data_IF_167491103946
#
_entry.id   IF_167491103946
#
_cell.length_a   1.000
_cell.length_b   1.000
_cell.length_c   1.000
_cell.angle_alpha   90.00
_cell.angle_beta   90.00
_cell.angle_gamma   90.00
#
_symmetry.space_group_name_H-M   'P 1'
#
loop_
_entity.id
_entity.type
_entity.pdbx_description
1 polymer ?
#
# COMPACT_ATOMS: atom_id res chain seq x y z
N UNK A 1 41.00 -47.35 38.57
CA UNK A 1 40.54 -47.45 37.16
C UNK A 1 39.15 -46.70 37.50
N UNK A 2 39.03 -45.81 37.25
CA UNK A 2 37.77 -44.79 36.73
C UNK A 2 37.51 -44.77 35.40
N UNK A 3 36.06 -44.65 35.15
CA UNK A 3 35.21 -45.17 34.32
C UNK A 3 35.36 -43.84 33.33
N UNK A 4 36.19 -43.76 32.45
CA UNK A 4 35.97 -42.37 31.64
C UNK A 4 34.62 -43.04 30.53
N UNK A 5 34.19 -42.67 30.43
CA UNK A 5 33.14 -41.45 28.81
C UNK A 5 31.86 -41.12 29.62
N UNK A 6 31.62 -39.89 29.31
CA UNK A 6 30.42 -39.00 28.95
C UNK A 6 30.14 -38.27 27.94
N UNK A 7 29.54 -38.58 27.12
CA UNK A 7 29.70 -38.24 26.10
C UNK A 7 29.42 -36.56 26.08
N UNK A 8 29.92 -35.97 24.50
CA UNK A 8 30.09 -34.49 24.55
C UNK A 8 28.75 -33.55 24.43
N UNK A 9 28.38 -33.38 25.05
CA UNK A 9 27.47 -31.91 25.38
C UNK A 9 27.05 -31.21 24.03
N UNK A 10 26.14 -32.26 23.63
CA UNK A 10 25.34 -31.44 22.18
C UNK A 10 25.09 -29.95 22.22
N UNK A 11 25.82 -29.26 21.26
CA UNK A 11 25.88 -27.98 21.21
C UNK A 11 24.69 -27.93 20.15
N UNK A 12 23.67 -27.14 21.46
CA UNK A 12 22.54 -26.43 20.80
C UNK A 12 22.42 -25.48 19.73
N UNK A 13 21.95 -25.74 18.64
CA UNK A 13 21.81 -24.90 17.29
C UNK A 13 21.56 -23.84 17.82
N UNK A 14 22.04 -22.94 18.02
CA UNK A 14 21.06 -21.59 18.30
C UNK A 14 20.98 -21.23 17.09
N UNK A 15 19.44 -21.34 16.58
CA UNK A 15 18.93 -20.78 15.33
C UNK A 15 19.25 -19.40 14.75
N UNK A 16 19.54 -18.95 14.52
CA UNK A 16 19.75 -17.61 13.90
C UNK A 16 18.49 -16.76 14.12
N UNK A 17 18.39 -15.72 15.26
CA UNK A 17 17.01 -14.96 15.35
C UNK A 17 17.27 -14.21 14.26
N UNK A 18 16.73 -13.86 13.17
CA UNK A 18 16.34 -13.19 12.05
C UNK A 18 15.56 -11.73 12.91
N UNK A 19 16.80 -11.02 12.92
CA UNK A 19 16.21 -9.79 13.30
C UNK A 19 16.11 -9.11 11.80
N UNK A 20 14.19 -9.44 11.99
CA UNK A 20 13.33 -8.36 11.19
C UNK A 20 13.11 -7.26 11.99
N UNK A 21 13.78 -6.39 10.84
CA UNK A 21 14.27 -4.86 10.96
C UNK A 21 12.66 -3.89 11.26
N UNK A 22 12.98 -4.04 12.26
CA UNK A 22 11.28 -3.03 13.04
C UNK A 22 11.94 -1.34 12.05
N UNK A 23 11.03 -1.36 10.91
CA UNK A 23 10.80 0.23 10.58
C UNK A 23 10.09 0.73 11.92
N UNK A 24 10.88 1.71 12.12
CA UNK A 24 9.89 1.90 13.49
C UNK A 24 8.95 2.94 12.78
N UNK A 25 7.67 2.66 13.71
CA UNK A 25 5.95 2.90 13.49
C UNK A 25 6.20 4.36 12.93
N UNK A 26 7.16 5.38 13.51
CA UNK A 26 7.25 6.49 13.36
C UNK A 26 7.22 6.88 12.27
N UNK A 27 8.71 6.01 11.65
CA UNK A 27 8.92 6.24 10.04
C UNK A 27 7.92 5.83 8.91
N UNK A 28 7.21 4.96 9.32
CA UNK A 28 5.96 4.68 8.03
C UNK A 28 4.53 5.44 8.53
N UNK A 29 4.43 6.20 9.81
CA UNK A 29 3.59 7.20 9.79
C UNK A 29 3.79 8.24 8.69
N UNK A 30 4.66 8.88 8.81
CA UNK A 30 5.52 10.07 8.19
C UNK A 30 5.26 9.62 6.59
N UNK A 31 5.54 8.52 6.41
CA UNK A 31 5.73 8.14 4.75
C UNK A 31 4.29 8.53 4.36
N UNK A 32 3.49 7.65 4.78
CA UNK A 32 2.23 7.82 4.15
C UNK A 32 1.26 8.81 4.76
N UNK A 33 1.96 9.73 5.44
CA UNK A 33 1.05 11.16 5.58
C UNK A 33 1.75 12.34 4.49
N UNK A 34 2.95 11.94 3.90
CA UNK A 34 3.81 12.45 2.86
C UNK A 34 3.43 11.85 1.56
N UNK A 35 2.83 10.56 1.55
CA UNK A 35 2.19 9.83 0.43
C UNK A 35 0.52 10.30 0.04
N UNK A 36 0.40 10.86 0.73
CA UNK A 36 -1.31 11.17 1.01
C UNK A 36 -1.75 12.17 0.37
N UNK A 37 -0.05 13.32 -0.07
CA UNK A 37 -0.80 14.61 -0.01
C UNK A 37 -0.74 15.30 -1.57
N UNK A 38 -0.25 14.44 -2.39
CA UNK A 38 -0.51 14.43 -4.04
C UNK A 38 -2.24 14.16 -4.19
N UNK A 39 -2.80 12.98 -3.54
CA UNK A 39 -4.25 12.99 -3.42
C UNK A 39 -4.86 13.89 -2.79
N UNK A 40 -4.43 14.53 -2.13
CA UNK A 40 -5.25 15.73 -0.88
C UNK A 40 -5.28 16.65 -1.99
N UNK A 41 -4.18 17.23 -2.82
CA UNK A 41 -3.78 18.22 -3.89
C UNK A 41 -4.66 17.86 -4.56
N UNK A 42 -4.81 16.69 -5.18
CA UNK A 42 -6.11 16.40 -6.48
C UNK A 42 -7.41 17.03 -6.07
N UNK A 43 -7.79 16.30 -4.67
CA UNK A 43 -9.35 16.16 -4.40
C UNK A 43 -9.85 17.26 -4.32
N UNK A 44 -8.61 18.34 -3.70
CA UNK A 44 -9.14 19.44 -3.44
C UNK A 44 -9.48 20.94 -4.55
N UNK A 45 -8.91 20.23 -5.72
CA UNK A 45 -9.06 21.02 -7.01
C UNK A 45 -10.37 20.39 -7.69
N UNK A 46 -10.52 19.09 -7.30
CA UNK A 46 -12.20 18.39 -8.15
C UNK A 46 -13.34 18.83 -7.35
N UNK A 47 -12.96 19.13 -6.23
CA UNK A 47 -14.46 19.52 -5.12
C UNK A 47 -14.13 20.91 -4.97
N UNK A 48 -13.24 21.85 -5.57
CA UNK A 48 -13.04 23.21 -5.22
C UNK A 48 -14.25 23.64 -6.66
N UNK A 49 -14.17 23.03 -7.92
CA UNK A 49 -14.46 23.47 -8.90
C UNK A 49 -15.80 23.70 -8.85
N UNK A 50 -16.54 23.27 -7.92
CA UNK A 50 -18.13 23.09 -8.17
C UNK A 50 -18.47 22.80 -9.53
N UNK A 51 -19.93 23.19 -9.46
CA UNK A 51 -20.75 22.14 -10.01
C UNK A 51 -20.66 22.66 -12.24
N UNK A 52 -19.69 24.22 -12.40
CA UNK A 52 -19.26 24.22 -13.66
C UNK A 52 -18.61 23.89 -14.65
N UNK A 53 -17.75 22.02 -14.09
CA UNK A 53 -17.22 21.73 -14.88
C UNK A 53 -15.81 21.37 -13.94
N UNK A 54 -15.19 20.59 -14.23
CA UNK A 54 -14.49 20.10 -13.25
C UNK A 54 -12.86 20.01 -14.03
N UNK A 55 -12.07 21.42 -13.58
CA UNK A 55 -10.75 21.60 -14.73
C UNK A 55 -9.87 20.17 -14.27
N UNK A 56 -10.10 19.21 -15.06
CA UNK A 56 -9.30 17.90 -14.57
C UNK A 56 -8.01 17.97 -14.86
N UNK A 57 -7.66 18.99 -15.87
CA UNK A 57 -6.50 19.01 -16.30
C UNK A 57 -5.31 20.28 -15.26
N UNK A 58 -5.89 20.69 -14.35
CA UNK A 58 -5.20 21.40 -12.84
C UNK A 58 -4.87 20.91 -12.14
N UNK A 59 -6.18 19.55 -12.01
CA UNK A 59 -5.70 18.67 -11.06
C UNK A 59 -5.23 17.73 -10.91
N UNK A 60 -4.84 17.16 -11.88
CA UNK A 60 -3.59 16.82 -12.64
C UNK A 60 -2.21 16.51 -12.60
N UNK A 61 -2.27 18.57 -13.35
CA UNK A 61 -0.87 19.03 -13.49
C UNK A 61 -0.64 18.78 -11.50
N UNK A 62 -1.34 19.42 -11.12
CA UNK A 62 -0.69 20.24 -9.88
C UNK A 62 -0.77 18.27 -8.62
N UNK A 63 -1.50 17.85 -8.88
CA UNK A 63 -1.41 16.67 -8.12
C UNK A 63 -0.47 15.73 -8.55
N UNK A 64 -0.13 15.65 -9.85
CA UNK A 64 1.04 14.94 -10.16
C UNK A 64 2.29 15.39 -10.53
N UNK A 65 2.27 16.52 -10.22
CA UNK A 65 3.84 17.59 -9.98
C UNK A 65 4.05 16.63 -8.78
N UNK A 66 3.16 16.91 -7.62
CA UNK A 66 3.14 16.57 -6.18
C UNK A 66 3.24 15.04 -5.72
N UNK A 67 2.88 14.28 -7.08
CA UNK A 67 2.97 12.92 -6.41
C UNK A 67 4.32 12.30 -7.14
N UNK A 68 5.04 12.84 -8.18
CA UNK A 68 6.46 12.68 -8.99
C UNK A 68 7.33 12.70 -7.68
N UNK A 69 7.29 14.15 -7.38
CA UNK A 69 8.16 15.33 -6.41
C UNK A 69 7.72 14.23 -5.07
N UNK A 70 6.91 13.81 -4.32
CA UNK A 70 6.88 12.84 -3.46
C UNK A 70 7.53 11.56 -3.51
N UNK A 71 7.07 10.70 -4.47
CA UNK A 71 7.27 9.62 -4.93
C UNK A 71 8.90 9.51 -4.75
N UNK A 72 9.53 10.48 -5.75
CA UNK A 72 11.17 10.38 -5.68
C UNK A 72 11.61 10.95 -4.19
N UNK A 73 11.24 11.64 -3.53
CA UNK A 73 11.63 11.76 -1.81
C UNK A 73 11.68 10.49 -1.40
N UNK A 74 10.38 9.53 -1.39
CA UNK A 74 10.22 8.54 -0.70
C UNK A 74 11.40 7.17 -1.27
N UNK A 75 11.25 7.38 -2.46
CA UNK A 75 12.63 6.31 -2.76
C UNK A 75 13.97 6.73 -2.71
N UNK A 76 14.16 8.50 -2.71
CA UNK A 76 15.14 8.60 -2.49
C UNK A 76 15.73 8.48 -0.96
N UNK A 77 14.98 8.88 -0.02
CA UNK A 77 15.15 8.28 1.40
C UNK A 77 14.51 6.81 1.68
N UNK A 78 14.43 5.57 0.98
CA UNK A 78 14.35 5.19 1.57
C UNK A 78 12.88 4.57 2.33
N UNK A 79 12.00 5.58 2.19
CA UNK A 79 11.39 5.16 3.16
C UNK A 79 9.79 4.10 2.40
N UNK A 80 9.65 3.93 3.43
CA UNK A 80 8.70 2.25 2.85
C UNK A 80 7.55 3.13 1.86
N UNK A 81 7.15 2.65 0.96
CA UNK A 81 5.83 3.09 0.04
C UNK A 81 4.59 2.31 0.34
N UNK A 82 3.70 2.54 0.51
CA UNK A 82 2.05 1.63 0.70
C UNK A 82 1.96 1.85 -0.74
N UNK A 83 1.21 0.47 -1.28
CA UNK A 83 1.00 0.09 -2.84
C UNK A 83 0.18 0.81 -2.85
N UNK A 84 -1.42 1.35 -1.88
CA UNK A 84 -2.30 2.06 -2.41
C UNK A 84 -2.07 3.62 -3.29
N UNK A 85 -1.20 4.33 -1.68
CA UNK A 85 -0.86 5.68 -2.28
C UNK A 85 0.10 5.17 -3.55
N UNK A 86 0.91 4.63 -3.71
CA UNK A 86 1.62 4.43 -5.08
C UNK A 86 1.01 4.23 -6.25
N UNK A 87 -0.11 3.52 -6.21
CA UNK A 87 -1.04 3.52 -7.33
C UNK A 87 -1.89 4.70 -7.94
N UNK A 88 -2.18 5.57 -6.40
CA UNK A 88 -3.02 6.58 -6.78
C UNK A 88 -1.41 7.74 -7.42
N UNK A 89 -0.52 7.65 -6.84
CA UNK A 89 0.76 8.44 -7.38
C UNK A 89 0.85 8.26 -8.63
N UNK A 90 1.11 7.08 -9.27
CA UNK A 90 1.45 6.53 -10.37
C UNK A 90 -0.21 6.95 -11.52
N UNK A 91 -1.47 6.87 -10.89
CA UNK A 91 -2.67 7.26 -11.73
C UNK A 91 -2.51 8.78 -11.82
N UNK A 92 -1.54 9.58 -11.03
CA UNK A 92 -1.92 11.32 -10.69
C UNK A 92 -0.47 11.34 -12.06
N UNK A 93 0.49 10.72 -11.37
CA UNK A 93 2.53 11.15 -12.59
C UNK A 93 2.00 10.67 -13.79
N UNK A 94 0.99 9.71 -14.24
CA UNK A 94 0.72 9.32 -15.74
C UNK A 94 -0.88 10.19 -16.17
N UNK A 95 -1.35 10.56 -15.62
CA UNK A 95 -2.32 12.06 -15.85
C UNK A 95 -1.28 12.97 -15.95
N UNK A 96 -0.56 13.98 -15.20
CA UNK A 96 0.08 14.68 -15.67
C UNK A 96 1.22 14.81 -16.92
N UNK A 97 1.33 13.69 -16.77
CA UNK A 97 2.28 12.84 -18.30
C UNK A 97 1.68 12.91 -19.50
N UNK A 98 0.44 12.32 -19.02
CA UNK A 98 -0.62 12.14 -20.48
C UNK A 98 -0.82 13.48 -21.25
N UNK A 99 -1.23 14.69 -20.21
CA UNK A 99 -1.80 16.28 -20.56
C UNK A 99 -0.32 16.83 -20.89
N UNK A 100 0.89 16.79 -20.60
CA UNK A 100 2.17 17.41 -20.70
C UNK A 100 2.34 16.90 -22.14
N UNK A 101 2.47 15.56 -22.45
CA UNK A 101 2.20 15.29 -24.19
C UNK A 101 1.36 15.40 -25.50
N UNK A 102 0.03 16.02 -24.81
CA UNK A 102 -1.59 15.70 -25.43
C UNK A 102 -1.72 14.65 -25.97
N UNK A 103 -1.68 13.50 -25.13
CA UNK A 103 -1.77 12.35 -25.23
C UNK A 103 -3.26 11.77 -24.93
N UNK A 104 -3.76 12.24 -26.24
CA UNK A 104 -5.67 11.99 -26.50
C UNK A 104 -5.75 10.75 -26.10
N UNK A 105 -5.46 9.76 -26.80
CA UNK A 105 -6.30 8.48 -26.30
C UNK A 105 -6.04 7.75 -24.74
N UNK A 106 -4.99 8.63 -24.02
CA UNK A 106 -5.13 8.44 -22.64
C UNK A 106 -5.97 9.42 -21.90
N UNK A 107 -5.58 10.45 -22.46
CA UNK A 107 -7.13 11.11 -21.77
C UNK A 107 -8.49 11.43 -21.84
N UNK A 108 -8.50 10.19 -23.34
CA UNK A 108 -10.07 9.69 -23.58
C UNK A 108 -10.48 8.81 -22.42
N UNK A 109 -9.60 8.10 -22.07
CA UNK A 109 -9.70 6.41 -21.20
C UNK A 109 -10.09 7.54 -19.80
N UNK A 110 -9.16 8.39 -19.34
CA UNK A 110 -9.02 9.18 -18.35
C UNK A 110 -11.02 9.53 -17.81
N UNK A 111 -11.43 10.87 -19.18
CA UNK A 111 -12.35 11.04 -18.88
C UNK A 111 -13.44 9.98 -19.27
N UNK A 112 -13.58 8.49 -19.54
CA UNK A 112 -14.46 7.61 -19.62
C UNK A 112 -14.59 6.96 -17.92
N UNK A 113 -13.41 6.79 -17.48
CA UNK A 113 -12.84 5.99 -16.11
C UNK A 113 -13.45 6.91 -15.16
N UNK A 114 -13.17 8.05 -14.99
CA UNK A 114 -12.93 9.28 -14.06
C UNK A 114 -12.12 8.53 -12.34
N UNK A 115 -13.68 8.93 -11.29
CA UNK A 115 -13.22 8.04 -10.38
C UNK A 115 -12.42 6.60 -10.58
N UNK A 116 -12.81 5.97 -11.48
CA UNK A 116 -12.37 4.54 -11.35
C UNK A 116 -10.92 3.78 -11.89
N UNK A 117 -10.57 5.46 -12.83
CA UNK A 117 -9.46 5.02 -13.18
C UNK A 117 -8.37 4.95 -12.38
N UNK A 118 -8.34 5.90 -10.71
CA UNK A 118 -7.52 5.45 -9.51
C UNK A 118 -7.08 4.54 -9.70
N UNK A 119 -8.49 3.53 -9.23
CA UNK A 119 -8.51 2.34 -8.32
C UNK A 119 -8.24 0.95 -9.57
N UNK A 120 -7.95 1.72 -10.99
CA UNK A 120 -7.90 0.76 -12.25
C UNK A 120 -5.82 1.10 -12.08
N UNK A 121 -5.30 2.09 -11.71
CA UNK A 121 -3.88 1.93 -10.94
C UNK A 121 -3.65 1.55 -9.62
N UNK A 122 -4.89 1.55 -9.10
CA UNK A 122 -4.42 0.67 -7.37
C UNK A 122 -4.44 -0.80 -8.19
N UNK A 123 -5.16 -1.22 -8.46
CA UNK A 123 -5.33 -2.99 -9.14
C UNK A 123 -4.39 -2.77 -9.54
N UNK A 124 -3.37 -2.62 -10.55
CA UNK A 124 -2.63 -2.33 -11.71
C UNK A 124 -1.40 -2.68 -10.67
N UNK A 125 -1.10 -1.98 -9.72
CA UNK A 125 0.18 -1.67 -8.79
C UNK A 125 0.03 -3.37 -7.78
N UNK A 126 -0.96 -3.80 -7.30
CA UNK A 126 -1.93 -4.53 -6.58
C UNK A 126 -1.21 -6.16 -7.03
N UNK A 127 -1.61 -6.02 -8.46
CA UNK A 127 -0.98 -7.40 -9.43
C UNK A 127 0.41 -7.47 -9.67
N UNK A 128 0.92 -6.07 -10.29
CA UNK A 128 2.53 -5.90 -9.85
C UNK A 128 3.16 -6.62 -8.76
N UNK A 129 2.92 -6.31 -7.50
CA UNK A 129 3.37 -6.65 -6.14
C UNK A 129 3.06 -7.79 -5.97
N UNK A 130 1.55 -8.86 -6.21
CA UNK A 130 1.39 -9.80 -6.24
C UNK A 130 2.07 -10.91 -6.95
N UNK A 131 2.78 -10.29 -8.66
CA UNK A 131 3.01 -10.96 -9.44
C UNK A 131 5.16 -11.21 -8.88
N UNK A 132 5.29 -10.30 -8.35
CA UNK A 132 6.52 -9.78 -7.90
C UNK A 132 6.74 -10.84 -6.29
N UNK A 133 6.01 -10.92 -6.03
CA UNK A 133 5.55 -11.52 -4.13
C UNK A 133 5.68 -13.28 -4.95
N UNK A 134 4.86 -13.38 -6.32
CA UNK A 134 5.04 -14.92 -6.74
C UNK A 134 6.64 -15.12 -7.06
N UNK A 135 7.15 -14.87 -7.65
CA UNK A 135 8.08 -14.93 -7.99
C UNK A 135 9.61 -14.95 -6.98
N UNK A 136 9.58 -14.38 -5.68
CA UNK A 136 10.09 -14.58 -4.60
C UNK A 136 9.77 -15.80 -4.03
N UNK A 137 11.11 -16.99 -4.01
CA UNK A 137 11.68 -18.16 -3.77
C UNK A 137 11.35 -17.95 -2.03
N UNK A 138 11.10 -16.74 -1.25
CA UNK A 138 11.19 -16.74 0.05
C UNK A 138 9.71 -16.29 0.19
N UNK A 139 8.71 -16.10 -0.39
CA UNK A 139 7.21 -15.71 0.31
C UNK A 139 6.49 -16.76 0.75
N UNK A 140 6.03 -16.78 2.18
CA UNK A 140 5.66 -17.28 2.79
C UNK A 140 3.83 -17.53 2.28
N UNK A 141 3.29 -19.06 2.21
CA UNK A 141 2.07 -19.06 1.53
C UNK A 141 0.95 -18.04 2.59
N UNK A 142 0.96 -17.46 3.97
CA UNK A 142 0.55 -16.66 4.51
C UNK A 142 0.44 -15.27 3.74
N UNK A 143 2.15 -14.71 3.12
CA UNK A 143 1.64 -13.35 2.67
C UNK A 143 1.07 -13.26 1.00
N UNK A 144 1.12 -14.72 0.36
CA UNK A 144 0.69 -15.14 -0.64
C UNK A 144 -0.66 -14.68 -0.34
N UNK A 145 -1.60 -15.67 0.16
CA UNK A 145 -3.10 -15.53 0.59
C UNK A 145 -3.71 -13.75 0.88
N UNK A 146 -2.41 -13.83 1.94
CA UNK A 146 -2.82 -11.69 2.64
C UNK A 146 -3.15 -11.03 0.58
N UNK A 147 -2.11 -11.20 0.10
CA UNK A 147 -1.68 -10.09 -0.98
C UNK A 147 -2.90 -10.77 -1.82
N UNK A 148 -3.45 -11.70 -1.82
CA UNK A 148 -4.17 -12.51 -3.31
C UNK A 148 -6.08 -11.67 -2.55
N UNK A 149 -6.18 -11.74 -1.01
CA UNK A 149 -7.15 -11.24 -0.48
C UNK A 149 -7.43 -9.41 -1.13
N UNK A 150 -6.45 -9.06 -0.78
CA UNK A 150 -6.42 -7.12 -0.92
C UNK A 150 -6.58 -7.11 -2.05
N UNK A 151 -5.99 -8.23 -3.02
CA UNK A 151 -5.96 -7.65 -4.48
C UNK A 151 -7.76 -8.17 -5.11
N UNK A 152 -7.97 -9.17 -4.39
CA UNK A 152 -9.56 -9.85 -4.83
C UNK A 152 -10.32 -8.25 -4.13
N UNK A 153 -10.37 -7.40 -3.38
CA UNK A 153 -10.69 -6.66 -2.84
C UNK A 153 -11.10 -5.44 -3.38
N UNK A 154 -9.56 -5.08 -3.84
CA UNK A 154 -9.11 -4.07 -4.87
C UNK A 154 -10.02 -3.96 -6.41
N UNK A 155 -10.25 -5.40 -6.46
CA UNK A 155 -10.96 -5.78 -7.94
C UNK A 155 -12.86 -5.62 -7.54
N UNK A 156 -12.94 -6.19 -6.76
CA UNK A 156 -14.30 -5.64 -6.41
C UNK A 156 -14.67 -3.82 -6.09
N UNK A 157 -13.96 -3.29 -5.49
CA UNK A 157 -13.86 -1.78 -5.45
C UNK A 157 -14.08 -1.14 -6.83
N UNK A 158 -12.99 -1.54 -7.90
CA UNK A 158 -12.35 -0.99 -8.83
C UNK A 158 -14.43 -1.32 -9.94
N UNK A 159 -14.51 -2.78 -9.42
CA UNK A 159 -16.12 -3.10 -9.96
C UNK A 159 -16.76 -2.61 -9.64
N UNK A 160 -17.20 -2.18 -8.45
CA UNK A 160 -18.20 -1.15 -7.96
C UNK A 160 -17.87 0.26 -8.16
N UNK A 161 -16.87 0.57 -8.50
CA UNK A 161 -16.68 1.91 -8.83
C UNK A 161 -16.79 2.16 -10.27
N UNK A 162 -16.85 1.37 -11.07
CA UNK A 162 -17.16 1.58 -12.59
C UNK A 162 -18.84 1.70 -12.80
N UNK A 163 -19.50 0.71 -11.62
CA UNK A 163 -20.89 0.53 -11.96
C UNK A 163 -21.69 1.58 -11.40
N UNK A 164 -20.93 2.71 -10.15
CA UNK A 164 -21.29 3.75 -9.59
C UNK A 164 -20.68 4.97 -10.29
N UNK A 165 -19.94 4.94 -11.57
CA UNK A 165 -19.29 6.13 -12.12
C UNK A 165 -19.89 7.37 -11.92
N UNK A 166 -21.19 7.57 -12.04
CA UNK A 166 -21.86 8.88 -12.65
C UNK A 166 -22.16 10.20 -10.99
N UNK A 167 -21.59 8.89 -9.82
CA UNK A 167 -21.71 9.36 -8.41
C UNK A 167 -20.06 9.82 -8.02
N UNK A 168 -20.06 10.77 -7.63
CA UNK A 168 -18.10 10.86 -7.51
C UNK A 168 -18.13 10.11 -5.76
N UNK A 169 -19.43 10.38 -4.95
CA UNK A 169 -19.55 9.91 -3.50
C UNK A 169 -19.38 8.57 -3.37
N UNK A 170 -20.08 7.54 -4.48
CA UNK A 170 -20.07 6.09 -4.41
C UNK A 170 -19.16 5.16 -5.02
N UNK A 171 -18.70 6.17 -6.15
CA UNK A 171 -17.69 5.54 -7.32
C UNK A 171 -16.45 5.65 -6.34
N UNK A 172 -15.40 6.86 -5.61
CA UNK A 172 -14.75 7.02 -5.26
C UNK A 172 -14.83 6.99 -3.44
N UNK A 173 -15.29 7.41 -2.96
CA UNK A 173 -15.15 7.24 -1.24
C UNK A 173 -15.35 6.25 -0.75
N UNK A 174 -16.81 5.43 -1.02
CA UNK A 174 -16.68 4.54 -0.67
C UNK A 174 -16.08 3.38 -0.73
N UNK A 175 -15.54 2.75 -2.01
CA UNK A 175 -14.44 2.01 -2.21
C UNK A 175 -13.04 2.16 -2.04
N UNK A 176 -12.55 3.77 -1.55
CA UNK A 176 -11.48 4.01 -1.38
C UNK A 176 -11.53 3.82 0.48
N UNK A 177 -12.76 4.07 1.21
CA UNK A 177 -13.04 3.62 2.38
C UNK A 177 -12.99 2.19 3.01
N UNK A 178 -13.52 1.33 1.90
CA UNK A 178 -13.78 -0.21 2.38
C UNK A 178 -12.33 -0.87 1.92
N UNK A 179 -11.48 -0.50 0.99
CA UNK A 179 -9.82 -1.09 0.74
C UNK A 179 -8.99 -0.34 2.33
N UNK A 180 -9.00 1.06 2.79
CA UNK A 180 -8.66 1.70 3.79
C UNK A 180 -9.15 0.56 5.06
N UNK A 181 -9.95 0.13 5.51
CA UNK A 181 -10.74 -0.65 6.49
C UNK A 181 -10.01 -2.15 6.09
N UNK A 182 -10.50 -2.66 4.91
CA UNK A 182 -10.22 -4.01 4.94
C UNK A 182 -8.25 -4.08 4.89
N UNK A 183 -7.55 -3.12 4.82
CA UNK A 183 -6.11 -3.33 4.81
C UNK A 183 -6.02 -2.86 6.55
N UNK A 184 -6.69 -2.53 7.43
CA UNK A 184 -6.80 -1.82 8.65
C UNK A 184 -6.96 -3.56 9.80
N UNK A 185 -7.89 -4.50 9.03
CA UNK A 185 -8.65 -5.40 9.46
C UNK A 185 -7.54 -6.54 9.13
N UNK A 186 -7.45 -6.44 8.03
CA UNK A 186 -5.91 -7.15 7.48
C UNK A 186 -4.55 -7.22 8.29
N UNK A 187 -4.53 -6.09 8.54
CA UNK A 187 -2.75 -5.92 9.14
C UNK A 187 -3.14 -5.75 10.86
N UNK A 188 -4.41 -5.59 11.41
CA UNK A 188 -4.54 -6.36 13.04
C UNK A 188 -4.39 -7.81 13.36
N UNK A 189 -5.02 -8.56 12.02
CA UNK A 189 -4.94 -9.92 12.23
C UNK A 189 -3.73 -10.92 12.25
N UNK A 190 -2.49 -10.12 11.67
CA UNK A 190 -1.51 -10.71 11.32
C UNK A 190 -0.49 -9.85 12.37
N UNK A 191 -0.63 -9.15 13.32
CA UNK A 191 0.72 -8.44 14.35
C UNK A 191 0.67 -9.79 15.22
N UNK A 192 1.61 -10.19 15.24
CA UNK A 192 2.01 -11.47 16.10
C UNK A 192 1.85 -11.78 16.92
N UNK A 193 1.49 -12.36 18.17
CA UNK A 193 1.23 -12.58 19.12
C UNK A 193 2.57 -13.09 20.17
N UNK A 194 3.37 -11.75 19.88
CA UNK A 194 4.54 -11.68 20.67
C UNK A 194 4.92 -10.97 21.93
N UNK A 195 3.50 -10.43 22.40
CA UNK A 195 3.58 -9.79 23.46
C UNK A 195 2.90 -10.35 24.79
N UNK A 196 2.70 -11.75 24.35
CA UNK A 196 2.23 -12.70 25.79
C UNK A 196 3.12 -13.99 26.23
N UNK A 197 4.32 -13.85 25.82
CA UNK A 197 4.99 -14.36 26.41
C UNK A 197 6.77 -14.26 27.51
N UNK A 198 6.81 -12.80 27.90
CA UNK A 198 7.68 -12.24 28.51
C UNK A 198 7.75 -11.67 30.42
N UNK A 199 6.34 -12.27 30.79
CA UNK A 199 5.79 -12.13 31.68
C UNK A 199 5.99 -13.53 33.16
N UNK A 200 6.60 -14.98 33.06
CA UNK A 200 6.63 -15.47 34.00
C UNK A 200 8.03 -15.96 34.28
N UNK A 201 9.29 -15.09 34.26
CA UNK A 201 10.58 -15.78 34.64
C UNK A 201 10.69 -14.63 36.00
N UNK A 202 10.05 -14.24 36.53
CA UNK A 202 10.50 -12.93 38.04
C UNK A 202 9.88 -13.91 39.22
N UNK A 203 9.28 -14.80 39.14
CA UNK A 203 8.56 -15.05 40.35
C UNK A 203 8.71 -16.04 41.03
N UNK A 204 10.05 -17.04 40.32
CA UNK A 204 10.84 -18.49 41.36
C UNK A 204 11.99 -17.89 42.10
N UNK A 205 12.39 -16.70 42.08
CA UNK A 205 13.11 -16.60 43.32
C UNK A 205 12.33 -15.50 44.37
N UNK A 206 11.82 -15.80 44.92
CA UNK A 206 11.38 -15.20 46.41
C UNK A 206 10.87 -16.24 47.57
#
# INVERSE_FOLDING_TARGET
MPPLDSPPATAAHVAPQRVTGYVPAMRRNISASMQLLPFMAFLFHIFSAGAGGTDWQLAFEWGGLAAVSVTAACLGLRLPVDRLLLGVNLYLASGAAAYAVQWFPMLGLYARLQAAGILAWVVAVGVADFLLLLRSKHADTCSQRRALRLLLTEFVALNWAFLFRDSHMLALVLPFATLAIMRMVLNRRFAPAMASGSTNETEAEA
#
